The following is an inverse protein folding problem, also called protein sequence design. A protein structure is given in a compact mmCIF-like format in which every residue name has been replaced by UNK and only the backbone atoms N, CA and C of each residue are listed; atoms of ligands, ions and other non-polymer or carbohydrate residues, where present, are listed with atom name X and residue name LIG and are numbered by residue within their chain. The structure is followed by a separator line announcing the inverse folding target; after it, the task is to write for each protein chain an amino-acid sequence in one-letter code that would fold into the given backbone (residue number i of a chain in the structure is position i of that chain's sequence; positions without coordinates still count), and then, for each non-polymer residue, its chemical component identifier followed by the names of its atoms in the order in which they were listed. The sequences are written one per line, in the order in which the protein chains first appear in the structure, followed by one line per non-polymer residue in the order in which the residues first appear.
data_IF_700791194916
#
_entry.id   IF_700791194916
#
_cell.length_a   1.000
_cell.length_b   1.000
_cell.length_c   1.000
_cell.angle_alpha   90.00
_cell.angle_beta   90.00
_cell.angle_gamma   90.00
#
_symmetry.space_group_name_H-M   'P 1'
#
loop_
_entity.id
_entity.type
_entity.pdbx_description
1 polymer ?
#
# COMPACT_ATOMS: atom_id res chain seq x y z
N UNK A 1 31.14 16.67 -8.18
CA UNK A 1 30.23 16.04 -7.44
C UNK A 1 28.65 16.89 -8.31
N UNK A 2 28.57 17.95 -8.81
CA UNK A 2 27.16 18.30 -9.81
C UNK A 2 26.63 17.08 -10.80
N UNK A 3 27.89 16.64 -11.45
CA UNK A 3 27.70 14.85 -11.89
C UNK A 3 26.65 14.06 -11.55
N UNK A 4 26.95 14.06 -10.20
CA UNK A 4 26.54 12.83 -9.69
C UNK A 4 24.94 13.17 -9.48
N UNK A 5 24.70 14.71 -8.70
CA UNK A 5 23.52 14.83 -8.62
C UNK A 5 22.58 14.70 -9.81
N UNK A 6 22.79 15.17 -11.39
CA UNK A 6 22.58 15.28 -12.44
C UNK A 6 21.93 13.84 -12.81
N UNK A 7 22.96 13.16 -12.80
CA UNK A 7 22.63 11.23 -12.88
C UNK A 7 22.01 10.92 -12.18
N UNK A 8 21.88 11.31 -10.75
CA UNK A 8 20.67 10.33 -9.70
C UNK A 8 19.13 11.14 -10.65
N UNK A 9 19.34 12.25 -10.55
CA UNK A 9 18.35 12.88 -11.08
C UNK A 9 17.46 12.16 -12.21
N UNK A 10 18.63 12.22 -13.34
CA UNK A 10 18.10 11.43 -14.85
C UNK A 10 17.59 9.72 -15.11
N UNK A 11 18.53 9.27 -13.59
CA UNK A 11 18.57 7.77 -13.57
C UNK A 11 16.72 7.52 -12.75
N UNK A 12 16.48 8.33 -11.71
CA UNK A 12 14.96 8.90 -11.07
C UNK A 12 13.71 8.85 -12.46
N UNK A 13 14.30 9.97 -13.20
CA UNK A 13 13.48 10.49 -14.27
C UNK A 13 12.94 9.10 -15.04
N UNK A 14 13.92 8.46 -15.92
CA UNK A 14 13.44 7.04 -16.42
C UNK A 14 12.66 5.98 -15.81
N UNK A 15 13.39 5.81 -14.24
CA UNK A 15 12.65 4.81 -13.67
C UNK A 15 10.89 5.39 -13.19
N UNK A 16 10.77 6.53 -13.03
CA UNK A 16 9.61 7.52 -12.89
C UNK A 16 8.68 7.25 -13.98
N UNK A 17 9.07 7.31 -15.25
CA UNK A 17 8.80 7.42 -16.86
C UNK A 17 8.10 6.10 -16.57
N UNK A 18 9.07 4.95 -16.42
CA UNK A 18 8.34 3.51 -16.47
C UNK A 18 7.56 3.58 -15.66
N UNK A 19 7.81 3.92 -14.27
CA UNK A 19 5.89 3.42 -13.04
C UNK A 19 4.76 4.80 -13.95
N UNK A 20 4.92 5.84 -14.81
CA UNK A 20 4.03 6.92 -14.71
C UNK A 20 3.50 5.62 -16.06
N UNK A 21 3.96 5.34 -17.05
CA UNK A 21 3.93 4.36 -18.55
C UNK A 21 2.59 3.54 -17.72
N UNK A 22 3.16 2.64 -16.71
CA UNK A 22 2.56 1.52 -16.13
C UNK A 22 1.34 2.10 -15.15
N UNK A 23 1.25 2.97 -15.07
CA UNK A 23 0.36 4.09 -13.99
C UNK A 23 -0.81 4.68 -15.21
N UNK A 24 0.00 4.99 -16.41
CA UNK A 24 -1.29 5.34 -17.52
C UNK A 24 -2.49 4.76 -17.95
N UNK A 25 -1.35 3.18 -17.95
CA UNK A 25 -2.52 1.82 -18.56
C UNK A 25 -3.27 1.47 -17.76
N UNK A 26 -3.09 1.48 -16.93
CA UNK A 26 -3.68 0.88 -14.97
C UNK A 26 -4.88 2.46 -15.51
N UNK A 27 -4.45 3.59 -15.21
CA UNK A 27 -5.82 4.46 -14.76
C UNK A 27 -6.42 4.92 -16.30
N UNK A 28 -5.96 4.27 -17.35
CA UNK A 28 -6.86 4.31 -18.87
C UNK A 28 -7.89 3.35 -18.08
N UNK A 29 -7.72 2.16 -17.82
CA UNK A 29 -8.69 1.33 -17.14
C UNK A 29 -9.38 1.27 -16.29
N UNK A 30 -9.26 1.97 -15.49
CA UNK A 30 -9.67 2.82 -13.79
C UNK A 30 -10.91 3.97 -14.78
N UNK A 31 -10.32 4.73 -15.38
CA UNK A 31 -11.19 5.69 -15.69
C UNK A 31 -12.14 5.53 -16.97
N UNK A 32 -12.16 4.24 -17.73
CA UNK A 32 -13.11 3.79 -18.58
C UNK A 32 -14.16 3.04 -17.70
N UNK A 33 -14.22 2.98 -16.43
CA UNK A 33 -14.74 1.70 -15.63
C UNK A 33 -15.36 3.16 -14.52
N UNK A 34 -14.55 3.97 -13.93
CA UNK A 34 -14.60 4.71 -12.82
C UNK A 34 -14.04 6.52 -12.72
N UNK A 35 -14.16 6.70 -14.12
CA UNK A 35 -13.98 8.74 -14.15
C UNK A 35 -14.45 9.45 -13.16
N UNK A 36 -16.07 8.76 -13.01
CA UNK A 36 -16.35 9.87 -11.86
C UNK A 36 -16.00 9.38 -10.50
N UNK A 37 -15.02 9.05 -9.71
CA UNK A 37 -14.46 8.13 -8.79
C UNK A 37 -12.92 9.10 -8.39
N UNK A 38 -12.53 9.17 -9.75
CA UNK A 38 -11.20 9.78 -9.56
C UNK A 38 -11.36 11.73 -8.99
N UNK A 39 -11.70 12.16 -9.20
CA UNK A 39 -12.08 13.27 -8.55
C UNK A 39 -12.04 13.12 -6.77
N UNK A 40 -12.53 12.42 -6.55
CA UNK A 40 -13.84 11.82 -5.38
C UNK A 40 -12.19 11.08 -4.55
N UNK A 41 -11.66 10.81 -5.29
CA UNK A 41 -10.27 9.92 -4.06
C UNK A 41 -9.25 10.94 -4.02
N UNK A 42 -9.43 11.98 -5.02
CA UNK A 42 -8.54 13.10 -4.60
C UNK A 42 -8.82 14.25 -3.50
N UNK A 43 -10.56 14.20 -3.65
CA UNK A 43 -10.76 15.43 -2.45
C UNK A 43 -11.13 14.28 -1.24
N UNK A 44 -11.14 13.03 -1.21
CA UNK A 44 -10.97 12.28 0.03
C UNK A 44 -9.67 12.19 0.61
N UNK A 45 -8.38 12.55 -0.16
CA UNK A 45 -7.10 13.08 0.38
C UNK A 45 -6.97 14.65 1.00
N UNK A 46 -7.41 15.41 0.57
CA UNK A 46 -7.51 16.34 1.06
C UNK A 46 -8.48 16.68 2.17
N UNK A 47 -9.42 16.27 2.05
CA UNK A 47 -10.61 15.80 3.10
C UNK A 47 -9.87 15.50 4.43
N UNK A 48 -9.03 14.51 4.49
CA UNK A 48 -8.27 13.62 5.30
C UNK A 48 -7.44 14.71 5.73
N UNK A 49 -6.78 14.98 5.20
CA UNK A 49 -5.58 16.53 5.58
C UNK A 49 -5.99 17.06 5.92
N UNK A 50 -6.86 17.77 5.56
CA UNK A 50 -8.48 18.91 6.25
C UNK A 50 -8.53 18.65 7.53
N UNK A 51 -8.99 17.05 8.08
CA UNK A 51 -9.08 16.80 9.67
C UNK A 51 -7.94 16.71 10.14
N UNK A 52 -6.99 16.53 9.69
CA UNK A 52 -5.76 16.82 10.23
C UNK A 52 -5.30 18.54 10.93
N UNK A 53 -6.13 18.94 9.75
CA UNK A 53 -5.51 20.82 10.35
C UNK A 53 -6.74 21.23 11.56
N UNK A 54 -8.00 20.66 11.22
CA UNK A 54 -9.40 20.89 12.11
C UNK A 54 -10.15 19.57 12.30
N UNK A 55 -9.85 19.30 13.45
CA UNK A 55 -10.82 18.12 13.86
C UNK A 55 -11.63 18.14 14.83
N UNK A 56 -13.11 17.95 15.07
CA UNK A 56 -13.87 18.07 16.09
C UNK A 56 -13.53 16.50 17.24
N UNK A 57 -12.41 15.58 16.76
CA UNK A 57 -12.11 14.24 16.94
C UNK A 57 -11.12 14.40 17.39
N UNK A 58 -10.00 14.03 18.23
CA UNK A 58 -8.33 13.70 18.44
C UNK A 58 -8.95 12.13 17.80
N UNK A 59 -9.58 11.44 18.34
CA UNK A 59 -10.24 10.03 18.05
C UNK A 59 -9.62 9.68 16.29
N UNK A 60 -11.14 10.94 15.83
CA UNK A 60 -11.22 10.66 14.05
C UNK A 60 -9.50 11.47 13.48
N UNK A 61 -8.79 12.30 13.71
CA UNK A 61 -8.01 12.62 13.27
C UNK A 61 -6.49 11.85 13.66
N UNK A 62 -6.22 10.84 14.83
CA UNK A 62 -5.43 9.77 14.68
C UNK A 62 -5.69 8.59 13.51
N UNK A 63 -7.01 7.98 13.46
CA UNK A 63 -6.96 7.29 12.60
C UNK A 63 -7.07 8.07 10.96
N UNK A 64 -7.19 9.25 10.74
CA UNK A 64 -6.51 9.91 9.54
C UNK A 64 -4.79 9.74 9.25
N UNK A 65 -4.72 10.31 10.81
CA UNK A 65 -3.21 9.73 10.52
C UNK A 65 -2.21 8.43 9.92
N UNK A 66 -2.88 7.28 11.04
CA UNK A 66 -2.85 6.11 10.71
C UNK A 66 -3.07 5.96 9.77
N UNK A 67 -4.26 6.07 8.36
CA UNK A 67 -4.31 5.46 7.32
C UNK A 67 -3.22 6.35 6.27
N UNK A 68 -3.02 7.63 6.32
CA UNK A 68 -1.67 8.26 5.66
C UNK A 68 -0.67 7.76 6.11
N UNK A 69 -0.02 7.27 6.82
CA UNK A 69 1.00 6.67 7.26
C UNK A 69 0.83 5.35 6.57
N UNK A 70 0.14 4.35 6.56
CA UNK A 70 -0.06 3.10 6.06
C UNK A 70 -0.44 3.83 4.22
N UNK A 71 -0.65 4.41 3.55
CA UNK A 71 -1.02 5.18 2.65
C UNK A 71 0.40 5.34 1.87
N UNK A 72 1.10 6.05 3.20
CA UNK A 72 2.68 6.71 2.68
C UNK A 72 3.67 4.98 2.04
N UNK A 73 3.55 4.02 2.90
CA UNK A 73 4.51 3.00 2.76
C UNK A 73 3.97 2.54 1.92
N UNK A 74 2.80 2.32 1.32
CA UNK A 74 2.38 1.39 -0.07
C UNK A 74 2.99 2.13 -1.21
N UNK A 75 2.89 3.32 -1.33
CA UNK A 75 3.83 4.28 -1.97
C UNK A 75 4.92 4.36 -2.27
N UNK A 76 5.97 4.32 -0.89
CA UNK A 76 6.95 4.55 -1.14
C UNK A 76 7.41 3.25 -1.89
N UNK A 77 6.52 2.26 -1.27
CA UNK A 77 7.08 0.92 -1.79
C UNK A 77 7.68 0.66 -3.34
N UNK A 78 6.72 1.45 -3.88
CA UNK A 78 6.55 1.52 -5.46
C UNK A 78 7.94 2.31 -5.88
N UNK A 79 7.76 3.50 -5.16
CA UNK A 79 8.57 4.32 -5.46
C UNK A 79 10.27 4.04 -5.18
N UNK A 80 10.66 3.28 -4.14
CA UNK A 80 11.91 3.08 -3.79
C UNK A 80 13.05 2.95 -4.56
N UNK A 81 12.64 1.87 -5.60
CA UNK A 81 13.57 1.19 -6.60
C UNK A 81 13.62 2.83 -7.64
N UNK A 82 12.96 3.56 -7.96
CA UNK A 82 13.64 4.93 -8.37
C UNK A 82 14.43 5.27 -7.74
N UNK A 83 13.79 6.12 -6.46
CA UNK A 83 14.50 6.50 -5.44
C UNK A 83 15.83 6.57 -5.41
N UNK A 84 15.78 5.06 -4.92
CA UNK A 84 17.70 4.58 -4.76
C UNK A 84 18.30 4.29 -5.87
N UNK A 85 17.56 4.12 -7.01
CA UNK A 85 18.00 3.43 -8.29
C UNK A 85 18.59 2.26 -7.63
N UNK A 86 17.91 1.34 -7.20
CA UNK A 86 18.70 0.10 -6.62
C UNK A 86 18.83 -0.51 -7.65
N UNK A 87 19.11 -0.69 -8.81
CA UNK A 87 19.56 -1.71 -9.94
C UNK A 87 21.07 -1.18 -10.12
N UNK A 88 21.51 -0.06 -9.97
CA UNK A 88 22.87 0.50 -9.95
C UNK A 88 23.39 1.05 -8.96
N UNK A 89 22.98 0.27 -7.50
CA UNK A 89 23.70 0.84 -6.41
C UNK A 89 24.61 0.25 -6.30
N UNK A 90 25.35 -0.71 -6.48
CA UNK A 90 26.68 -0.64 -6.13
C UNK A 90 27.70 -0.18 -7.11
N UNK A 91 27.12 0.23 -8.49
CA UNK A 91 27.99 1.50 -8.83
C UNK A 91 28.01 2.32 -8.49
N UNK A 92 26.96 3.23 -7.58
CA UNK A 92 27.31 4.17 -7.23
C UNK A 92 28.69 4.03 -5.97
N UNK A 93 28.67 2.99 -5.24
CA UNK A 93 29.84 2.90 -4.62
C UNK A 93 31.15 2.81 -5.26
N UNK A 94 31.13 2.24 -5.93
CA UNK A 94 32.38 2.83 -6.95
C UNK A 94 33.37 4.44 -7.17
N UNK A 95 31.71 5.25 -8.10
CA UNK A 95 31.77 6.34 -8.09
C UNK A 95 31.78 7.19 -6.65
N UNK A 96 31.66 6.97 -5.48
CA UNK A 96 31.69 7.86 -4.52
C UNK A 96 32.95 7.71 -3.44
N UNK A 97 33.21 7.94 -2.98
CA UNK A 97 34.39 7.47 -1.70
C UNK A 97 33.32 7.80 -0.48
N UNK A 98 32.21 8.16 -0.29
CA UNK A 98 31.50 7.94 0.98
C UNK A 98 30.14 8.13 0.97
N UNK A 99 29.12 7.73 1.93
CA UNK A 99 27.67 7.62 1.36
C UNK A 99 26.93 8.77 1.77
N UNK A 100 27.56 10.29 1.86
CA UNK A 100 27.19 11.34 2.47
C UNK A 100 26.16 11.72 0.90
N UNK A 101 26.99 11.75 -0.19
CA UNK A 101 26.23 12.66 -0.98
C UNK A 101 24.99 11.33 -1.71
N UNK A 102 25.49 10.50 -1.63
CA UNK A 102 24.38 9.26 -1.96
C UNK A 102 22.73 9.42 -0.64
N UNK A 103 23.15 9.35 -0.07
CA UNK A 103 22.40 9.32 1.38
C UNK A 103 21.39 11.24 0.57
N UNK A 104 21.94 12.37 0.56
CA UNK A 104 21.80 13.05 0.52
C UNK A 104 20.50 13.42 -0.77
N UNK A 105 21.24 12.94 -2.06
CA UNK A 105 20.48 12.65 -3.38
C UNK A 105 19.47 11.98 -3.14
N UNK A 106 19.02 10.66 -2.27
CA UNK A 106 18.50 9.86 -2.19
C UNK A 106 17.22 10.29 -1.15
N UNK A 107 17.43 11.31 -0.03
CA UNK A 107 16.64 12.42 0.78
C UNK A 107 16.07 13.29 -0.25
N UNK A 108 16.73 14.36 -1.27
CA UNK A 108 16.28 14.95 -1.98
C UNK A 108 15.40 14.65 -2.81
N UNK A 109 15.62 13.23 -3.29
CA UNK A 109 15.25 12.83 -4.69
C UNK A 109 13.13 12.33 -3.56
N UNK A 110 13.38 11.53 -2.80
CA UNK A 110 11.86 11.67 -1.84
C UNK A 110 11.51 12.13 -1.52
N UNK A 111 12.05 13.88 -1.41
CA UNK A 111 10.92 14.95 -0.83
C UNK A 111 9.97 15.19 -2.27
N UNK A 112 11.06 15.62 -3.81
CA UNK A 112 9.89 15.42 -4.69
C UNK A 112 9.50 14.49 -5.58
N UNK A 113 9.24 12.83 -4.41
CA UNK A 113 8.21 11.95 -5.25
C UNK A 113 7.62 11.48 -3.69
N UNK A 114 7.52 12.61 -2.82
CA UNK A 114 6.57 12.10 -1.89
C UNK A 114 5.07 12.94 -2.06
N UNK A 115 4.35 12.07 -2.69
CA UNK A 115 3.07 12.52 -3.05
C UNK A 115 2.34 13.24 -1.82
N UNK A 116 2.03 12.48 -0.74
CA UNK A 116 1.33 13.29 0.71
C UNK A 116 1.78 14.12 1.19
N UNK A 117 3.18 14.39 0.87
CA UNK A 117 3.96 15.68 1.38
C UNK A 117 4.01 16.86 0.30
N UNK A 118 4.14 16.55 -0.71
CA UNK A 118 3.34 17.40 -1.74
C UNK A 118 1.72 18.34 -1.73
N UNK A 119 1.02 17.06 -1.11
CA UNK A 119 -0.78 16.96 -0.77
C UNK A 119 -0.21 18.23 -0.24
N UNK A 120 0.39 17.70 1.42
CA UNK A 120 -0.32 18.71 2.49
C UNK A 120 0.77 19.87 2.41
N UNK A 121 1.63 19.64 1.68
CA UNK A 121 1.90 21.44 1.12
C UNK A 121 1.57 22.38 0.43
N UNK A 122 -0.02 21.27 -0.62
CA UNK A 122 -0.14 21.78 -1.74
C UNK A 122 -1.29 23.10 -0.40
N UNK A 123 -1.90 21.82 0.56
CA UNK A 123 -3.06 22.47 1.52
C UNK A 123 -2.25 23.43 2.53
N UNK A 124 -1.31 23.23 3.23
CA UNK A 124 -0.66 24.36 3.86
C UNK A 124 -0.59 25.68 3.17
N UNK A 125 -0.01 25.57 2.04
CA UNK A 125 0.11 26.79 1.07
C UNK A 125 -1.31 27.48 1.39
N UNK A 126 -2.24 26.77 0.68
CA UNK A 126 -4.10 27.29 0.55
C UNK A 126 -4.66 27.61 2.13
N UNK A 127 -3.87 27.77 2.89
CA UNK A 127 -4.46 27.59 4.20
C UNK A 127 -4.05 28.69 4.62
N UNK A 128 -2.91 29.21 4.24
CA UNK A 128 -2.15 30.33 4.62
C UNK A 128 -0.98 30.60 5.46
N UNK A 129 -0.50 31.17 6.29
CA UNK A 129 0.75 31.03 7.12
C UNK A 129 0.54 31.37 9.12
N UNK A 130 -0.73 32.77 8.63
CA UNK A 130 -1.23 33.19 9.67
C UNK A 130 -2.34 31.44 10.77
N UNK A 131 -2.75 31.23 9.77
CA UNK A 131 -3.54 29.91 10.25
C UNK A 131 -2.63 28.41 10.42
N UNK A 132 -2.05 28.77 9.42
CA UNK A 132 -0.63 27.20 9.88
C UNK A 132 0.01 27.31 11.20
N UNK A 133 0.25 28.22 11.79
CA UNK A 133 0.36 28.75 12.84
C UNK A 133 -0.30 28.16 14.15
N UNK A 134 -1.79 28.59 13.89
CA UNK A 134 -2.39 28.01 14.46
C UNK A 134 -2.96 26.50 14.96
N UNK A 135 -2.16 25.57 13.59
CA UNK A 135 -2.25 24.26 13.24
C UNK A 135 -0.88 23.48 13.07
N UNK A 136 0.29 23.87 14.52
CA UNK A 136 1.16 23.51 14.66
C UNK A 136 1.46 21.67 14.00
N UNK A 137 0.12 20.74 14.20
CA UNK A 137 0.03 19.29 14.02
C UNK A 137 0.17 19.54 12.59
N UNK A 138 -0.30 20.07 11.48
CA UNK A 138 0.08 19.42 10.25
C UNK A 138 1.65 19.68 9.85
N UNK A 139 2.19 20.94 10.17
CA UNK A 139 3.58 20.67 10.09
C UNK A 139 4.33 19.13 11.01
N UNK A 140 4.10 19.27 12.17
CA UNK A 140 4.41 18.42 12.45
C UNK A 140 4.42 16.88 12.13
N UNK A 141 2.93 16.12 11.75
CA UNK A 141 2.46 15.20 10.87
C UNK A 141 3.26 15.20 9.41
N UNK A 142 3.54 16.31 8.91
CA UNK A 142 4.63 16.18 7.55
C UNK A 142 6.14 15.94 7.77
N UNK A 143 6.72 16.80 8.87
CA UNK A 143 7.94 16.06 9.33
C UNK A 143 8.49 14.31 9.42
N UNK A 144 7.08 13.80 10.47
CA UNK A 144 7.14 12.83 10.79
C UNK A 144 6.81 12.18 9.49
N UNK A 145 6.10 11.96 8.92
CA UNK A 145 6.19 11.48 7.68
C UNK A 145 7.01 10.90 6.37
N UNK A 146 7.78 12.88 6.64
CA UNK A 146 9.29 12.44 5.92
C UNK A 146 10.04 11.62 6.31
N UNK A 147 10.24 11.79 7.97
CA UNK A 147 11.12 10.89 8.60
C UNK A 147 10.89 8.90 8.65
N UNK A 148 9.81 8.69 8.76
CA UNK A 148 9.34 7.56 8.51
C UNK A 148 9.32 7.17 6.92
N UNK A 149 9.55 7.48 6.31
CA UNK A 149 9.57 7.41 5.03
C UNK A 149 11.49 6.97 4.58
N UNK A 150 11.88 8.08 4.92
CA UNK A 150 13.68 8.28 5.56
C UNK A 150 13.67 6.64 5.90
N UNK A 151 13.40 6.18 7.20
CA UNK A 151 13.57 5.48 7.80
C UNK A 151 13.35 4.49 7.29
N UNK A 152 11.94 4.04 6.62
CA UNK A 152 11.83 2.88 5.60
C UNK A 152 12.82 2.15 4.49
N UNK A 153 13.23 3.98 3.66
CA UNK A 153 14.02 3.66 2.62
C UNK A 153 14.98 2.67 2.84
N UNK A 154 16.02 3.06 4.16
CA UNK A 154 16.78 2.55 4.45
C UNK A 154 16.92 0.85 5.74
N UNK A 155 15.91 1.03 5.90
CA UNK A 155 15.39 -0.02 6.86
C UNK A 155 13.83 -1.00 6.66
N UNK A 156 13.88 -1.23 5.43
CA UNK A 156 12.59 -1.87 4.99
C UNK A 156 11.75 -2.93 6.43
N UNK A 157 12.83 -3.30 7.48
CA UNK A 157 12.60 -4.41 8.43
C UNK A 157 11.40 -3.84 9.19
N UNK A 158 11.86 -2.29 9.43
CA UNK A 158 11.02 -1.43 10.62
C UNK A 158 9.79 -1.20 10.20
N UNK A 159 9.43 -1.48 8.77
CA UNK A 159 7.91 -1.12 8.28
C UNK A 159 7.12 -2.10 9.43
N UNK A 160 7.02 -3.00 9.27
CA UNK A 160 5.93 -4.44 10.33
C UNK A 160 6.13 -3.37 11.62
N UNK A 161 7.15 -3.50 12.28
CA UNK A 161 7.34 -3.09 13.83
C UNK A 161 6.45 -1.79 14.01
N UNK A 162 6.61 -0.70 13.15
CA UNK A 162 6.45 0.98 13.32
C UNK A 162 4.91 0.80 12.74
N UNK A 163 4.62 0.03 11.60
CA UNK A 163 3.18 -0.34 11.20
C UNK A 163 2.26 -0.82 12.38
N UNK A 164 3.30 -1.54 12.92
CA UNK A 164 2.08 -2.39 14.14
C UNK A 164 2.16 -1.82 14.97
N UNK A 165 3.43 -0.54 15.91
CA UNK A 165 2.87 0.61 17.02
C UNK A 165 2.31 1.63 16.71
N UNK A 166 2.37 2.07 15.44
CA UNK A 166 1.53 2.98 14.56
C UNK A 166 -0.18 2.43 14.56
N UNK A 167 -0.36 1.42 14.63
CA UNK A 167 -2.06 0.85 14.74
C UNK A 167 -2.12 0.41 16.34
N UNK A 168 -1.52 -0.16 17.02
CA UNK A 168 -1.97 0.16 18.35
C UNK A 168 -2.21 1.03 19.01
N UNK A 169 -1.12 1.91 18.47
CA UNK A 169 -1.11 3.39 19.14
C UNK A 169 -2.99 4.65 18.60
N UNK A 170 -3.64 4.08 17.83
CA UNK A 170 -4.74 4.40 17.40
C UNK A 170 -5.57 4.17 18.33
N UNK A 171 -5.66 2.99 19.14
CA UNK A 171 -6.63 2.46 20.42
C UNK A 171 -5.89 3.73 21.54
N UNK A 172 -4.75 3.75 21.69
CA UNK A 172 -4.01 3.76 23.11
C UNK A 172 -3.77 5.29 23.49
N UNK A 173 -3.65 6.28 22.12
CA UNK A 173 -3.08 7.47 22.21
C UNK A 173 -4.27 8.43 22.27
N UNK A 174 -4.35 8.99 23.64
CA UNK A 174 -5.54 9.53 23.88
C UNK A 174 -5.74 11.48 23.31
N UNK A 175 -4.33 12.20 22.68
CA UNK A 175 -4.56 12.91 21.76
C UNK A 175 -3.70 12.55 20.60
N UNK A 176 -3.92 13.52 19.27
CA UNK A 176 -2.96 13.47 18.51
C UNK A 176 -1.63 13.63 18.63
N UNK A 177 -0.94 14.89 19.25
CA UNK A 177 0.57 15.23 19.72
C UNK A 177 1.05 13.84 20.30
N UNK A 178 0.04 13.13 21.02
CA UNK A 178 0.78 12.27 21.70
C UNK A 178 1.02 10.71 20.88
N UNK A 179 0.00 10.84 20.27
CA UNK A 179 0.33 9.53 18.96
C UNK A 179 1.66 9.62 17.70
N UNK A 180 1.42 11.35 17.36
CA UNK A 180 2.84 11.82 16.57
C UNK A 180 4.01 11.13 17.35
N UNK A 181 4.37 11.21 18.70
CA UNK A 181 5.17 11.99 19.46
C UNK A 181 5.67 10.09 19.50
N UNK A 182 4.66 9.09 19.98
CA UNK A 182 5.01 7.55 20.22
C UNK A 182 6.07 7.35 18.86
N UNK A 183 4.75 7.67 17.71
CA UNK A 183 5.37 7.02 16.61
C UNK A 183 6.81 7.52 16.19
N UNK A 184 6.91 8.92 16.80
CA UNK A 184 8.41 9.76 16.68
C UNK A 184 9.75 8.75 17.36
N UNK A 185 9.39 8.54 18.56
CA UNK A 185 10.02 8.11 19.33
C UNK A 185 10.40 6.44 18.86
N UNK A 186 9.10 5.73 18.45
CA UNK A 186 9.54 3.96 17.98
C UNK A 186 10.48 4.16 16.64
N UNK A 187 10.35 5.30 15.66
CA UNK A 187 11.01 5.71 14.38
C UNK A 187 12.65 5.54 15.41
N UNK A 188 12.55 6.24 15.87
CA UNK A 188 13.83 6.81 16.29
C UNK A 188 14.70 5.89 16.93
N UNK A 189 14.17 4.52 17.94
CA UNK A 189 14.56 3.23 18.50
C UNK A 189 14.48 2.55 17.55
N UNK A 190 13.92 2.28 16.03
CA UNK A 190 14.05 1.52 15.03
C UNK A 190 15.96 2.02 14.51
N UNK A 191 15.75 3.06 14.37
CA UNK A 191 17.20 3.17 13.85
C UNK A 191 18.57 2.60 14.46
N UNK A 192 18.27 2.36 15.65
CA UNK A 192 19.30 2.02 16.67
C UNK A 192 19.18 0.23 16.54
N UNK A 193 17.84 -0.15 16.82
CA UNK A 193 17.74 -1.63 16.70
C UNK A 193 18.67 -2.57 15.64
N UNK A 194 19.48 -3.69 16.17
CA UNK A 194 19.81 -4.15 15.31
C UNK A 194 19.23 -5.34 13.99
N UNK A 195 19.35 -5.34 13.15
CA UNK A 195 18.85 -6.01 11.98
C UNK A 195 18.67 -7.66 12.44
N UNK A 196 17.60 -8.44 12.38
CA UNK A 196 16.99 -9.09 12.56
C UNK A 196 16.88 -10.17 11.44
N UNK A 197 17.94 -10.93 11.17
CA UNK A 197 18.40 -11.90 10.24
C UNK A 197 17.23 -13.42 10.63
N UNK A 198 16.22 -13.25 10.75
CA UNK A 198 15.28 -14.63 10.48
C UNK A 198 16.03 -15.59 9.70
N UNK A 199 16.24 -16.74 10.24
CA UNK A 199 17.03 -17.78 9.27
C UNK A 199 15.43 -18.62 8.20
N UNK A 200 16.03 -18.58 7.63
CA UNK A 200 14.82 -19.08 6.34
C UNK A 200 14.52 -20.49 6.57
N UNK A 201 13.42 -20.94 6.53
CA UNK A 201 12.91 -22.51 6.63
C UNK A 201 14.13 -23.56 5.56
N UNK A 202 14.16 -24.08 5.86
CA UNK A 202 14.41 -24.96 4.69
C UNK A 202 13.12 -25.65 3.68
N UNK A 203 12.98 -25.60 3.33
CA UNK A 203 11.35 -26.03 2.19
C UNK A 203 11.72 -27.39 2.64
N UNK A 204 10.40 -27.71 3.05
CA UNK A 204 9.95 -29.58 2.77
C UNK A 204 9.52 -29.74 1.62
N UNK A 205 9.33 -30.49 1.22
CA UNK A 205 8.03 -31.14 -0.27
C UNK A 205 6.88 -31.08 0.06
N UNK A 206 6.31 -30.21 0.68
CA UNK A 206 4.97 -30.01 1.04
C UNK A 206 4.39 -28.72 0.58
N UNK A 207 3.80 -28.56 -0.42
CA UNK A 207 2.91 -27.33 -0.99
C UNK A 207 2.79 -26.30 0.66
N UNK A 208 2.60 -26.56 1.93
CA UNK A 208 2.29 -25.48 2.60
C UNK A 208 3.77 -24.58 3.52
N UNK A 209 4.49 -25.81 3.27
CA UNK A 209 6.27 -25.58 3.35
C UNK A 209 6.88 -25.03 2.65
N UNK A 210 6.55 -24.75 1.51
CA UNK A 210 6.68 -23.96 0.65
C UNK A 210 5.67 -22.83 0.33
N UNK A 211 4.66 -22.55 0.57
CA UNK A 211 4.26 -21.31 0.31
C UNK A 211 4.85 -20.26 1.88
N UNK A 212 4.94 -21.16 3.13
CA UNK A 212 5.32 -20.28 4.38
C UNK A 212 7.04 -20.02 3.80
N UNK A 213 7.52 -21.13 3.16
CA UNK A 213 8.89 -20.51 2.74
C UNK A 213 8.83 -19.20 1.93
N UNK A 214 7.81 -19.22 0.30
CA UNK A 214 7.75 -17.87 -0.25
C UNK A 214 7.42 -16.89 0.33
N UNK A 215 5.94 -16.88 1.24
CA UNK A 215 5.96 -15.63 2.37
C UNK A 215 7.12 -15.36 2.67
N UNK A 216 7.78 -16.13 3.56
CA UNK A 216 8.80 -15.76 4.66
C UNK A 216 9.71 -14.85 3.61
N UNK A 217 10.04 -15.14 2.09
CA UNK A 217 10.91 -14.98 1.49
C UNK A 217 10.80 -13.14 0.74
N UNK A 218 9.49 -13.20 0.68
CA UNK A 218 8.76 -12.36 0.16
C UNK A 218 7.38 -11.55 0.65
N UNK A 219 7.60 -11.65 2.30
CA UNK A 219 6.31 -11.09 2.96
C UNK A 219 5.65 -9.56 2.61
N UNK A 220 6.08 -8.49 1.75
CA UNK A 220 5.85 -7.88 1.27
C UNK A 220 4.52 -7.85 0.04
N UNK A 221 4.74 -8.96 -0.85
CA UNK A 221 3.56 -9.25 -1.33
C UNK A 221 2.17 -9.75 -0.98
N UNK A 222 2.17 -9.99 0.33
CA UNK A 222 0.86 -10.24 1.38
C UNK A 222 0.77 -8.53 2.39
N UNK A 223 1.50 -8.13 2.75
CA UNK A 223 1.10 -6.52 3.68
C UNK A 223 0.75 -6.08 3.19
N UNK A 224 1.32 -5.79 1.71
CA UNK A 224 0.65 -4.29 0.53
C UNK A 224 -0.68 -4.33 0.34
N UNK A 225 -1.27 -6.04 0.30
CA UNK A 225 -2.41 -6.28 -0.38
C UNK A 225 -3.24 -6.10 1.32
N UNK A 226 -3.04 -6.38 2.34
CA UNK A 226 -3.77 -6.55 3.60
C UNK A 226 -3.62 -4.71 3.69
N UNK A 227 -3.03 -4.61 3.30
CA UNK A 227 -2.45 -2.55 4.14
C UNK A 227 -3.22 -1.52 3.04
N UNK A 228 -3.56 -2.53 2.04
CA UNK A 228 -4.35 -1.73 1.13
C UNK A 228 -5.59 -2.12 1.36
N UNK A 229 -6.04 -3.21 1.43
CA UNK A 229 -7.34 -3.34 1.72
C UNK A 229 -7.75 -2.94 3.02
N UNK A 230 -6.97 -2.77 4.30
CA UNK A 230 -7.63 -2.07 5.64
C UNK A 230 -7.91 -0.36 4.98
N UNK A 231 -6.80 -0.13 4.61
CA UNK A 231 -7.28 1.39 4.30
C UNK A 231 -8.20 1.89 3.21
N UNK A 232 -9.09 1.44 2.68
CA UNK A 232 -9.70 1.03 1.63
C UNK A 232 -11.07 1.26 2.24
N UNK A 233 -10.77 -0.13 3.03
CA UNK A 233 -12.40 -0.38 3.94
C UNK A 233 -12.35 0.64 4.87
N UNK A 234 -11.17 1.07 5.89
CA UNK A 234 -11.58 2.04 7.02
C UNK A 234 -11.78 3.52 6.14
N UNK A 235 -11.28 4.23 5.13
CA UNK A 235 -11.60 5.29 4.29
C UNK A 235 -13.17 5.24 3.44
N UNK A 236 -13.42 3.96 3.70
CA UNK A 236 -14.63 4.11 3.46
C UNK A 236 -15.75 4.20 4.27
N UNK A 237 -15.87 3.53 5.73
CA UNK A 237 -16.23 3.47 7.14
C UNK A 237 -16.42 5.12 7.46
N UNK A 238 -14.97 5.96 7.08
CA UNK A 238 -15.17 7.10 7.32
C UNK A 238 -15.68 8.11 6.66
N UNK A 239 -15.77 8.11 5.43
CA UNK A 239 -16.63 8.48 4.38
C UNK A 239 -18.59 8.20 4.49
N UNK A 240 -18.59 6.76 5.21
CA UNK A 240 -20.02 6.54 5.52
C UNK A 240 -20.19 7.31 6.89
N UNK A 241 -19.46 7.82 7.17
CA UNK A 241 -20.28 8.21 8.91
C UNK A 241 -19.89 9.82 8.77
N UNK A 242 -19.31 10.69 7.53
CA UNK A 242 -19.23 11.96 7.49
C UNK A 242 -19.53 12.35 6.50
N UNK A 243 -19.81 11.67 5.69
CA UNK A 243 -20.39 12.09 4.22
C UNK A 243 -21.34 10.84 3.20
N UNK A 244 -22.23 10.36 3.86
CA UNK A 244 -23.27 9.11 3.68
C UNK A 244 -23.76 9.65 2.06
N UNK A 245 -23.80 10.47 2.45
CA UNK A 245 -24.31 11.22 0.07
C UNK A 245 -23.09 10.54 -0.85
N UNK A 246 -21.98 10.14 -0.23
CA UNK A 246 -21.15 9.58 -1.32
C UNK A 246 -20.89 8.25 -0.96
N UNK A 247 -21.60 7.67 0.10
CA UNK A 247 -21.43 6.00 0.41
C UNK A 247 -20.91 5.23 -0.62
N UNK A 248 -22.24 5.05 -1.24
CA UNK A 248 -22.70 4.07 -2.22
C UNK A 248 -21.59 4.30 -3.59
N UNK A 249 -21.01 5.40 -3.88
CA UNK A 249 -19.78 5.59 -4.61
C UNK A 249 -18.94 4.82 -4.03
N UNK A 250 -18.43 5.39 -2.73
CA UNK A 250 -16.90 4.68 -2.27
C UNK A 250 -17.17 3.26 -2.35
N UNK A 251 -18.37 2.41 -2.19
CA UNK A 251 -18.37 1.06 -1.08
C UNK A 251 -18.30 0.10 -2.63
N UNK A 252 -18.34 0.90 -3.94
CA UNK A 252 -18.46 0.03 -5.37
C UNK A 252 -16.61 0.34 -5.48
N UNK A 253 -16.00 1.21 -5.29
CA UNK A 253 -14.63 1.70 -5.34
C UNK A 253 -13.99 0.66 -4.69
N UNK A 254 -14.21 0.57 -3.49
CA UNK A 254 -13.88 -0.17 -2.16
C UNK A 254 -13.77 -1.92 -2.53
N UNK A 255 -15.24 -2.63 -3.11
CA UNK A 255 -14.57 -3.47 -3.44
C UNK A 255 -13.78 -3.75 -4.56
N UNK A 256 -13.97 -3.04 -5.58
CA UNK A 256 -13.42 -3.44 -6.78
C UNK A 256 -12.06 -3.20 -6.84
N UNK A 257 -11.48 -2.32 -6.07
CA UNK A 257 -9.68 -1.90 -5.96
C UNK A 257 -9.28 -3.48 -4.86
N UNK A 258 -10.29 -3.99 -4.16
CA UNK A 258 -9.56 -5.01 -3.21
C UNK A 258 -9.86 -6.02 -3.78
N UNK A 259 -10.81 -6.16 -4.95
CA UNK A 259 -11.03 -7.81 -5.56
C UNK A 259 -9.55 -7.44 -6.64
N UNK A 260 -9.16 -6.94 -7.31
CA UNK A 260 -8.31 -6.48 -8.27
C UNK A 260 -6.91 -6.99 -6.97
N UNK A 261 -6.88 -6.23 -6.03
CA UNK A 261 -5.30 -6.69 -5.42
C UNK A 261 -5.39 -7.82 -4.67
N UNK A 262 -6.35 -8.50 -4.47
CA UNK A 262 -6.23 -10.28 -4.37
C UNK A 262 -6.14 -10.89 -5.28
N UNK A 263 -6.76 -10.75 -6.33
CA UNK A 263 -6.73 -11.19 -7.45
C UNK A 263 -4.76 -11.41 -8.12
N UNK A 264 -4.76 -9.88 -8.55
CA UNK A 264 -3.39 -9.85 -9.22
C UNK A 264 -1.84 -10.59 -7.66
N UNK A 265 -2.43 -11.38 -6.81
CA UNK A 265 -1.43 -11.89 -5.76
C UNK A 265 -1.47 -13.44 -6.48
N UNK A 266 -1.88 -14.16 -7.24
CA UNK A 266 -1.48 -14.61 -8.50
C UNK A 266 -0.59 -14.70 -9.49
N UNK A 267 -0.44 -13.11 -9.51
CA UNK A 267 0.43 -12.83 -11.18
C UNK A 267 2.20 -13.00 -10.23
N UNK A 268 2.05 -12.35 -8.60
CA UNK A 268 3.23 -12.93 -7.59
C UNK A 268 3.31 -14.12 -7.72
N UNK A 269 2.47 -15.08 -7.20
CA UNK A 269 2.51 -16.34 -6.84
C UNK A 269 2.78 -17.68 -7.68
N UNK A 270 2.64 -17.02 -9.04
CA UNK A 270 2.71 -17.92 -10.23
C UNK A 270 4.47 -17.94 -10.64
N UNK A 271 5.00 -16.97 -10.72
CA UNK A 271 5.98 -16.69 -10.62
C UNK A 271 6.90 -18.04 -10.09
N UNK A 272 6.92 -18.01 -8.95
CA UNK A 272 7.14 -19.18 -8.28
C UNK A 272 7.04 -20.51 -8.76
N UNK A 273 6.04 -21.05 -8.89
CA UNK A 273 5.00 -22.27 -9.35
C UNK A 273 5.54 -22.42 -10.81
N UNK A 274 5.54 -21.93 -11.82
CA UNK A 274 5.31 -21.68 -13.50
C UNK A 274 6.96 -21.85 -13.75
N UNK A 275 7.70 -20.72 -13.21
CA UNK A 275 9.21 -20.86 -13.07
C UNK A 275 9.76 -21.74 -12.39
N UNK A 276 9.28 -22.94 -11.92
CA UNK A 276 10.06 -24.26 -11.51
C UNK A 276 9.15 -25.29 -12.55
N UNK A 277 8.24 -25.13 -12.72
CA UNK A 277 7.09 -26.00 -13.70
C UNK A 277 7.20 -27.88 -13.74
N UNK A 278 8.78 -28.17 -14.22
CA UNK A 278 8.96 -28.96 -14.85
C UNK A 278 10.34 -30.10 -13.43
N UNK A 279 9.95 -28.79 -12.49
CA UNK A 279 10.72 -29.49 -11.47
C UNK A 279 9.41 -29.86 -10.65
N UNK A 280 8.32 -29.35 -10.64
CA UNK A 280 7.32 -29.77 -9.75
C UNK A 280 6.33 -30.86 -10.52
N UNK A 281 7.04 -30.97 -11.77
CA UNK A 281 5.92 -32.39 -12.65
C UNK A 281 6.41 -33.59 -12.43
N UNK A 282 8.04 -33.44 -12.72
CA UNK A 282 9.45 -34.44 -12.07
C UNK A 282 8.85 -34.91 -10.72
N UNK A 283 7.92 -34.53 -9.51
CA UNK A 283 7.78 -34.70 -8.44
C UNK A 283 6.18 -35.10 -8.26
N UNK A 284 5.65 -35.07 -9.52
CA UNK A 284 4.10 -35.39 -9.44
C UNK A 284 3.12 -33.81 -8.75
N UNK A 285 4.07 -33.00 -8.01
CA UNK A 285 3.35 -32.30 -7.65
C UNK A 285 2.70 -31.14 -7.67
N UNK A 286 2.94 -30.92 -9.28
CA UNK A 286 2.08 -29.55 -9.75
C UNK A 286 1.18 -29.23 -9.52
N UNK A 287 0.25 -30.32 -9.74
CA UNK A 287 -1.36 -30.00 -10.06
C UNK A 287 -2.00 -29.37 -8.47
N UNK A 288 -1.04 -30.03 -7.44
CA UNK A 288 -1.51 -30.04 -6.00
C UNK A 288 -1.04 -28.63 -5.75
N UNK A 289 0.31 -28.31 -6.52
CA UNK A 289 0.63 -27.10 -6.22
C UNK A 289 -0.53 -25.47 -6.68
N UNK A 290 -0.62 -25.85 -8.17
CA UNK A 290 -1.64 -24.59 -8.62
C UNK A 290 -2.62 -25.03 -7.77
N UNK A 291 -3.70 -25.91 -6.71
CA UNK A 291 -4.71 -25.89 -6.07
C UNK A 291 -4.09 -25.07 -5.22
N UNK A 292 -3.23 -25.61 -4.17
CA UNK A 292 -3.06 -24.70 -2.72
C UNK A 292 -2.46 -23.60 -3.06
N UNK A 293 -2.02 -23.26 -4.17
CA UNK A 293 -1.95 -21.56 -4.66
C UNK A 293 -3.27 -20.37 -4.81
N UNK A 294 -4.03 -21.53 -4.97
CA UNK A 294 -5.72 -20.76 -5.11
C UNK A 294 -6.26 -20.77 -3.79
N UNK A 295 -6.26 -21.37 -3.35
CA UNK A 295 -6.65 -21.68 -1.54
C UNK A 295 -6.19 -20.99 -1.13
N UNK A 296 -4.25 -20.92 -1.10
CA UNK A 296 -3.99 -19.80 -0.29
C UNK A 296 -4.20 -18.35 -0.63
N UNK A 297 -4.32 -18.22 -1.84
CA UNK A 297 -4.68 -16.14 -1.84
C UNK A 297 -5.99 -15.97 -1.50
N UNK A 298 -7.19 -17.16 -1.68
CA UNK A 298 -8.77 -17.09 -0.90
C UNK A 298 -8.46 -16.87 0.45
N UNK A 299 -8.02 -18.05 1.23
CA UNK A 299 -7.55 -17.93 2.44
C UNK A 299 -7.33 -16.38 3.11
N UNK A 300 -6.07 -16.09 2.52
CA UNK A 300 -5.60 -14.83 2.77
C UNK A 300 -6.53 -13.24 2.42
N UNK A 301 -7.27 -13.23 1.28
CA UNK A 301 -8.33 -12.40 1.04
C UNK A 301 -9.22 -12.56 2.11
N UNK A 302 -9.78 -13.72 2.38
CA UNK A 302 -11.26 -13.80 3.35
C UNK A 302 -10.39 -13.96 5.00
N UNK A 303 -9.01 -14.04 5.73
CA UNK A 303 -8.75 -13.69 6.56
C UNK A 303 -8.47 -11.95 6.65
N UNK A 304 -7.64 -11.57 5.47
CA UNK A 304 -7.81 -9.79 5.82
C UNK A 304 -8.90 -9.32 5.81
N UNK A 305 -10.30 -9.44 4.61
CA UNK A 305 -11.52 -8.83 4.95
C UNK A 305 -11.74 -8.94 6.13
N UNK A 306 -12.39 -10.49 6.83
CA UNK A 306 -12.77 -10.70 7.75
C UNK A 306 -11.90 -9.83 9.30
N UNK A 307 -10.59 -9.79 9.11
CA UNK A 307 -9.92 -9.05 10.24
C UNK A 307 -10.34 -7.54 10.00
N UNK A 308 -10.38 -7.18 8.43
CA UNK A 308 -10.66 -6.14 8.72
C UNK A 308 -12.02 -5.38 9.45
N UNK A 309 -12.54 -6.36 8.63
CA UNK A 309 -14.49 -6.29 9.40
C UNK A 309 -14.58 -5.95 10.88
N UNK A 310 -13.73 -7.02 11.35
CA UNK A 310 -14.04 -7.04 12.87
C UNK A 310 -13.28 -6.21 13.70
N UNK A 311 -12.11 -5.56 13.42
CA UNK A 311 -11.32 -4.82 14.02
C UNK A 311 -12.03 -3.38 13.43
N UNK A 312 -13.00 -3.12 12.74
CA UNK A 312 -13.53 -1.90 12.43
C UNK A 312 -15.05 -1.80 12.78
N UNK A 313 -15.61 -2.74 13.14
CA UNK A 313 -17.33 -3.04 13.55
C UNK A 313 -17.98 -2.85 12.07
N UNK A 314 -17.38 -2.95 10.76
CA UNK A 314 -18.19 -2.65 9.34
C UNK A 314 -19.01 -3.90 9.52
N UNK A 315 -20.16 -3.33 8.92
CA UNK A 315 -21.62 -4.32 8.18
C UNK A 315 -21.16 -5.50 7.03
N UNK A 316 -21.49 -6.62 7.42
CA UNK A 316 -21.26 -7.53 6.46
C UNK A 316 -21.92 -7.26 4.81
N UNK A 317 -22.15 -6.47 4.85
CA UNK A 317 -22.90 -5.95 3.23
C UNK A 317 -21.70 -5.88 2.08
N UNK A 318 -20.76 -6.01 2.30
CA UNK A 318 -19.41 -6.11 1.25
C UNK A 318 -18.63 -8.06 1.41
N UNK A 319 -19.42 -8.66 1.79
CA UNK A 319 -19.02 -10.33 1.02
C UNK A 319 -19.05 -10.43 -0.25
N UNK A 320 -19.83 -9.97 -1.17
CA UNK A 320 -19.50 -9.70 -2.53
C UNK A 320 -17.76 -9.79 -2.87
N UNK A 321 -17.11 -9.42 -2.36
CA UNK A 321 -15.53 -9.26 -2.85
C UNK A 321 -15.56 -10.52 -2.58
N UNK A 322 -15.82 -11.45 -1.01
CA UNK A 322 -14.79 -12.89 -0.94
C UNK A 322 -15.77 -13.66 -2.27
N UNK A 323 -17.05 -13.49 -2.52
CA UNK A 323 -17.75 -14.62 -3.53
C UNK A 323 -17.28 -14.42 -5.03
N UNK A 324 -16.69 -13.37 -5.37
CA UNK A 324 -16.42 -13.09 -6.98
C UNK A 324 -14.97 -13.48 -6.60
N UNK A 325 -14.01 -13.47 -5.64
CA UNK A 325 -12.85 -13.73 -5.23
C UNK A 325 -12.36 -15.30 -6.31
N UNK A 326 -12.90 -16.34 -5.95
CA UNK A 326 -12.60 -17.67 -6.62
C UNK A 326 -12.83 -17.55 -8.13
N UNK A 327 -14.20 -16.64 -8.69
CA UNK A 327 -14.60 -16.47 -9.96
C UNK A 327 -13.09 -15.81 -10.96
N UNK A 328 -12.33 -14.95 -10.21
CA UNK A 328 -11.22 -14.51 -10.34
C UNK A 328 -10.10 -15.26 -10.46
N UNK A 329 -9.54 -16.07 -9.37
CA UNK A 329 -8.74 -16.83 -9.55
C UNK A 329 -8.79 -17.77 -10.68
N UNK A 330 -10.29 -18.40 -10.41
CA UNK A 330 -10.04 -19.47 -11.87
C UNK A 330 -9.66 -18.65 -12.78
N UNK A 331 -10.10 -17.88 -13.36
CA UNK A 331 -9.88 -16.72 -14.25
C UNK A 331 -8.63 -16.54 -14.83
N UNK A 332 -7.66 -16.09 -13.54
CA UNK A 332 -6.34 -16.17 -14.10
C UNK A 332 -5.75 -17.28 -14.35
N UNK A 333 -5.97 -18.66 -13.77
CA UNK A 333 -5.40 -19.47 -14.02
C UNK A 333 -5.70 -20.31 -15.24
N UNK A 334 -6.61 -20.02 -15.60
CA UNK A 334 -6.82 -21.00 -17.13
C UNK A 334 -5.95 -19.54 -18.55
N UNK A 335 -6.80 -18.29 -17.91
CA UNK A 335 -6.59 -17.10 -18.64
C UNK A 335 -6.22 -15.45 -18.36
N UNK A 336 -4.75 -15.76 -17.77
CA UNK A 336 -4.21 -14.53 -17.43
C UNK A 336 -4.32 -12.99 -17.84
N UNK A 337 -4.45 -13.59 -19.48
CA UNK A 337 -4.91 -12.50 -19.99
C UNK A 337 -5.80 -11.67 -19.91
N UNK A 338 -6.97 -12.21 -19.42
CA UNK A 338 -8.32 -12.11 -19.47
C UNK A 338 -8.87 -11.67 -18.05
N UNK A 339 -7.79 -11.37 -17.00
CA UNK A 339 -7.73 -10.49 -15.82
C UNK A 339 -8.71 -10.02 -15.68
N UNK A 340 -8.15 -8.53 -16.49
CA UNK A 340 -8.56 -7.14 -16.19
C UNK A 340 -9.84 -6.79 -16.90
N UNK A 341 -10.53 -7.50 -18.03
CA UNK A 341 -11.64 -7.89 -18.47
C UNK A 341 -12.60 -8.41 -17.78
N UNK A 342 -12.61 -9.68 -17.09
CA UNK A 342 -13.26 -10.48 -16.59
C UNK A 342 -13.60 -9.50 -14.99
N UNK A 343 -12.08 -9.02 -14.46
CA UNK A 343 -12.58 -8.08 -13.20
C UNK A 343 -13.61 -7.36 -13.85
N UNK A 344 -13.34 -6.09 -14.60
CA UNK A 344 -14.16 -5.44 -15.17
C UNK A 344 -15.46 -5.98 -15.34
N UNK A 345 -15.90 -6.91 -15.70
CA UNK A 345 -17.39 -8.08 -15.84
C UNK A 345 -17.90 -7.84 -14.77
N UNK A 346 -17.36 -8.93 -13.88
CA UNK A 346 -17.67 -8.83 -12.20
C UNK A 346 -18.07 -7.51 -11.58
N UNK A 347 -17.29 -5.94 -11.98
CA UNK A 347 -17.38 -5.18 -11.65
C UNK A 347 -18.82 -4.84 -11.40
N UNK A 348 -18.96 -4.54 -13.23
CA UNK A 348 -19.91 -3.91 -13.91
C UNK A 348 -21.43 -4.96 -13.03
N UNK A 349 -21.42 -6.03 -13.22
CA UNK A 349 -22.27 -6.78 -12.51
C UNK A 349 -22.67 -6.61 -11.42
N UNK A 350 -21.90 -6.86 -9.91
CA UNK A 350 -21.65 -6.20 -9.21
C UNK A 350 -22.75 -4.96 -8.94
N UNK A 351 -22.03 -4.10 -9.56
CA UNK A 351 -22.72 -3.15 -9.77
C UNK A 351 -24.03 -2.54 -10.17
N UNK A 352 -24.64 -3.62 -11.33
CA UNK A 352 -25.65 -3.17 -11.67
C UNK A 352 -26.87 -3.76 -10.74
N UNK A 353 -26.37 -5.54 -10.34
CA UNK A 353 -26.90 -5.68 -9.22
C UNK A 353 -27.56 -4.94 -7.99
N UNK A 354 -26.38 -4.52 -7.65
CA UNK A 354 -26.72 -3.40 -6.45
C UNK A 354 -27.53 -2.07 -6.69
N UNK A 355 -27.68 -1.72 -7.76
CA UNK A 355 -28.37 -0.52 -8.68
C UNK A 355 -29.74 -1.02 -8.69
N UNK A 356 -30.04 -2.15 -8.83
CA UNK A 356 -30.86 -2.81 -9.54
C UNK A 356 -32.37 -3.18 -8.62
N UNK A 357 -31.45 -4.11 -7.35
CA UNK A 357 -32.06 -4.58 -6.72
C UNK A 357 -32.09 -4.40 -4.95
N UNK A 358 -31.36 -3.19 -4.86
CA UNK A 358 -31.73 -1.99 -3.15
C UNK A 358 -32.06 -0.73 -4.11
#
# INVERSE_FOLDING_TARGET
MLHYYQYRYRACRVQLAVLMKQLQQFSMMLITLFFIFIPQLIIGVFYGLGKLVSFDSHHLAIKVAFGFLLLQSLLLQALKPAIMDSAHRAYHRTLLRGRLHQVAADWILLLGCHVLFVAALILAMSIGYDKLWQAPQLPAFMLLQWCFALILLYRPQALLSSLLVAFIAVWLAPSLPIYLAVIALWLALDWFRPEIKLALPQPSLNPASFWYYVIKTSPWMIVWRAGASLITLWAGLIMAKERPDLLHYYTLVILLINQLWWSSLYLDTDKHVTGRRQFWRSLDLYPQLLRSQSLLIYGLCFASWLGAVVLLNGELFNLAVIVSTPLLVWTVTYHPRRLAVMWGCISVSLMMLKVLFI
#
